data_IF_577136430662
#
_entry.id   IF_577136430662
#
_cell.length_a   1.000
_cell.length_b   1.000
_cell.length_c   1.000
_cell.angle_alpha   90.00
_cell.angle_beta   90.00
_cell.angle_gamma   90.00
#
_symmetry.space_group_name_H-M   'P 1'
#
loop_
_entity.id
_entity.type
_entity.pdbx_description
1 polymer ?
#
# COMPACT_ATOMS: atom_id res chain seq x y z
N UNK A 1 11.15 25.77 -18.75
CA UNK A 1 12.93 25.36 -18.06
C UNK A 1 11.98 24.09 -16.81
N UNK A 2 10.62 24.09 -16.08
CA UNK A 2 10.11 23.16 -14.96
C UNK A 2 10.14 22.22 -15.90
N UNK A 3 9.28 21.89 -16.56
CA UNK A 3 8.97 20.27 -17.58
C UNK A 3 9.99 19.57 -17.51
N UNK A 4 11.25 19.89 -18.06
CA UNK A 4 12.29 19.19 -18.16
C UNK A 4 13.18 18.84 -16.46
N UNK A 5 13.14 20.08 -16.10
CA UNK A 5 13.26 19.52 -14.78
C UNK A 5 12.70 18.65 -13.53
N UNK A 6 11.43 18.50 -13.69
CA UNK A 6 10.63 17.34 -13.36
C UNK A 6 10.86 16.09 -14.10
N UNK A 7 11.16 16.04 -15.12
CA UNK A 7 10.88 15.22 -16.06
C UNK A 7 12.37 14.17 -15.51
N UNK A 8 13.68 15.02 -15.55
CA UNK A 8 14.83 14.62 -15.03
C UNK A 8 14.80 14.12 -13.40
N UNK A 9 14.34 14.54 -12.64
CA UNK A 9 14.15 14.12 -11.50
C UNK A 9 12.90 13.09 -10.79
N UNK A 10 11.96 12.76 -12.39
CA UNK A 10 11.52 11.32 -12.21
C UNK A 10 12.27 10.14 -12.77
N UNK A 11 12.83 10.16 -13.81
CA UNK A 11 13.53 9.63 -14.13
C UNK A 11 14.67 9.31 -12.96
N UNK A 12 15.40 10.26 -12.36
CA UNK A 12 16.94 9.77 -11.30
C UNK A 12 15.93 9.19 -9.95
N UNK A 13 14.76 9.91 -9.69
CA UNK A 13 13.95 8.16 -8.91
C UNK A 13 13.88 7.06 -9.29
N UNK A 14 13.24 7.01 -10.39
CA UNK A 14 13.12 5.64 -10.84
C UNK A 14 14.20 4.78 -11.25
N UNK A 15 15.51 5.34 -11.42
CA UNK A 15 16.70 5.05 -11.89
C UNK A 15 17.41 4.65 -10.20
N UNK A 16 17.14 5.24 -9.35
CA UNK A 16 17.57 4.81 -7.84
C UNK A 16 16.73 3.28 -7.08
N UNK A 17 15.20 3.38 -7.21
CA UNK A 17 14.28 2.74 -7.11
C UNK A 17 14.80 1.22 -7.50
N UNK A 18 14.86 1.50 -8.82
CA UNK A 18 15.50 0.32 -10.11
C UNK A 18 16.69 -0.45 -9.40
N UNK A 19 17.57 0.51 -9.20
CA UNK A 19 18.85 -0.12 -8.30
C UNK A 19 18.80 -0.83 -7.15
N UNK A 20 18.02 -0.20 -6.44
CA UNK A 20 17.53 -0.37 -5.10
C UNK A 20 17.15 -1.96 -4.89
N UNK A 21 16.19 -1.93 -5.71
CA UNK A 21 14.99 -2.98 -5.81
C UNK A 21 15.89 -4.68 -6.18
N UNK A 22 16.65 -4.09 -7.58
CA UNK A 22 17.77 -5.35 -8.48
C UNK A 22 18.15 -6.30 -7.69
N UNK A 23 18.29 -5.88 -6.20
CA UNK A 23 19.03 -7.19 -5.67
C UNK A 23 18.13 -7.65 -4.85
N UNK A 24 16.60 -6.97 -4.61
CA UNK A 24 15.20 -8.05 -3.82
C UNK A 24 14.27 -8.75 -4.94
N UNK A 25 14.61 -8.31 -6.20
CA UNK A 25 14.05 -9.28 -7.02
C UNK A 25 14.18 -10.81 -6.94
N UNK A 26 13.02 -11.29 -6.90
CA UNK A 26 13.06 -12.80 -6.93
C UNK A 26 12.86 -13.52 -8.46
N UNK A 27 13.64 -13.97 -8.88
CA UNK A 27 13.17 -15.01 -10.11
C UNK A 27 11.89 -15.56 -10.28
N UNK A 28 11.06 -15.26 -9.43
CA UNK A 28 9.71 -16.05 -9.53
C UNK A 28 9.22 -15.63 -10.97
N UNK A 29 9.51 -15.89 -12.00
CA UNK A 29 9.12 -16.03 -13.51
C UNK A 29 7.67 -16.75 -13.28
N UNK A 30 7.18 -17.35 -12.18
CA UNK A 30 6.49 -18.39 -12.16
C UNK A 30 4.73 -17.52 -11.59
N UNK A 31 5.20 -16.87 -10.87
CA UNK A 31 3.55 -15.99 -10.81
C UNK A 31 2.99 -15.75 -11.88
N UNK A 32 1.61 -15.76 -11.97
CA UNK A 32 0.78 -15.15 -12.99
C UNK A 32 0.22 -14.30 -12.21
N UNK A 33 0.48 -12.79 -12.95
CA UNK A 33 -0.07 -11.46 -12.16
C UNK A 33 -1.35 -11.01 -13.29
N UNK A 34 -2.66 -10.65 -12.61
CA UNK A 34 -3.56 -10.05 -13.31
C UNK A 34 -3.86 -8.46 -12.78
N UNK A 35 -3.96 -7.54 -13.16
CA UNK A 35 -4.42 -6.21 -13.22
C UNK A 35 -5.92 -6.13 -12.66
N UNK A 36 -6.37 -5.79 -11.75
CA UNK A 36 -7.59 -5.64 -11.65
C UNK A 36 -8.14 -4.06 -11.06
N UNK A 37 -8.78 -3.54 -11.53
CA UNK A 37 -9.31 -2.09 -11.29
C UNK A 37 -8.95 -1.57 -12.91
N UNK A 38 -9.22 -0.07 -12.29
CA UNK A 38 -9.06 1.17 -13.32
C UNK A 38 -7.82 1.10 -14.43
N UNK A 39 -7.08 2.12 -14.91
CA UNK A 39 -6.47 2.33 -15.74
C UNK A 39 -5.23 2.68 -14.30
N UNK A 40 -6.11 3.75 -13.75
CA UNK A 40 -5.29 4.89 -12.99
C UNK A 40 -5.43 4.08 -11.41
N UNK A 41 -6.55 3.52 -10.79
CA UNK A 41 -6.28 2.85 -9.27
C UNK A 41 -6.20 1.37 -9.61
N UNK A 42 -5.64 0.48 -10.57
CA UNK A 42 -5.75 -0.13 -10.61
C UNK A 42 -5.16 -1.25 -10.02
N UNK A 43 -4.50 -2.36 -9.65
CA UNK A 43 -3.71 -2.95 -8.86
C UNK A 43 -3.44 -4.41 -9.31
N UNK A 44 -1.52 -5.17 -9.39
CA UNK A 44 -1.62 -6.62 -9.91
C UNK A 44 -1.60 -7.31 -8.56
N UNK A 45 -2.59 -8.54 -8.99
CA UNK A 45 -2.74 -9.57 -8.00
C UNK A 45 -2.46 -11.27 -8.38
N UNK A 46 -1.69 -11.90 -7.97
CA UNK A 46 -1.65 -13.71 -8.39
C UNK A 46 -2.91 -13.65 -8.66
N UNK A 47 -3.11 -14.21 -10.50
CA UNK A 47 -4.35 -15.50 -10.81
C UNK A 47 -4.97 -16.17 -9.48
N UNK A 48 -3.92 -17.00 -8.44
CA UNK A 48 -4.34 -17.70 -7.65
C UNK A 48 -5.27 -17.40 -6.77
N UNK A 49 -5.10 -16.14 -6.35
CA UNK A 49 -5.84 -15.41 -5.42
C UNK A 49 -7.20 -15.06 -5.69
N UNK A 50 -7.27 -14.99 -7.01
CA UNK A 50 -8.84 -14.73 -8.18
C UNK A 50 -9.44 -15.70 -7.94
N UNK A 51 -9.18 -16.95 -7.70
CA UNK A 51 -9.99 -18.53 -8.01
C UNK A 51 -10.74 -18.34 -6.91
N UNK A 52 -12.17 -19.12 -7.47
CA UNK A 52 -12.95 -19.56 -6.67
C UNK A 52 -13.53 -20.36 -5.60
N UNK A 53 -12.34 -20.21 -4.89
CA UNK A 53 -12.49 -21.17 -3.78
C UNK A 53 -13.47 -20.81 -2.91
N UNK A 54 -14.20 -21.97 -1.75
CA UNK A 54 -15.21 -21.50 -0.67
C UNK A 54 -14.09 -21.20 0.51
N UNK A 55 -13.30 -20.16 0.60
CA UNK A 55 -12.37 -19.66 1.46
C UNK A 55 -12.60 -18.47 2.11
N UNK A 56 -12.50 -18.68 3.27
CA UNK A 56 -12.89 -17.05 4.15
C UNK A 56 -11.35 -16.24 3.83
N UNK A 57 -11.54 -15.10 2.81
CA UNK A 57 -10.43 -13.84 2.26
C UNK A 57 -10.73 -12.47 2.86
N UNK A 58 -9.71 -12.07 2.96
CA UNK A 58 -9.43 -10.55 3.42
C UNK A 58 -8.34 -9.48 2.66
N UNK A 59 -9.31 -8.90 2.15
CA UNK A 59 -8.47 -7.42 1.92
C UNK A 59 -8.58 -6.11 3.17
N UNK A 60 -7.25 -5.43 3.39
CA UNK A 60 -7.43 -4.70 3.95
C UNK A 60 -6.84 -3.71 2.75
N UNK A 61 -7.29 -2.54 2.44
CA UNK A 61 -7.08 -1.97 1.37
C UNK A 61 -6.79 -0.34 2.29
N UNK A 62 -5.70 0.54 2.05
CA UNK A 62 -5.85 1.67 2.39
C UNK A 62 -5.41 3.00 1.82
N UNK A 63 -5.94 3.74 2.09
CA UNK A 63 -5.55 4.86 0.91
C UNK A 63 -6.43 4.66 -0.62
N UNK A 64 -7.61 4.80 -0.22
CA UNK A 64 -8.87 4.84 -1.60
C UNK A 64 -9.00 5.98 -2.68
N UNK A 65 -8.81 7.03 -2.56
CA UNK A 65 -8.69 7.85 -2.57
C UNK A 65 -10.40 8.01 -3.77
N UNK A 66 -10.51 8.80 -4.62
CA UNK A 66 -11.54 8.71 -5.59
C UNK A 66 -12.05 7.51 -6.38
N UNK A 67 -11.04 6.12 -6.55
CA UNK A 67 -10.96 4.61 -6.95
C UNK A 67 -10.79 3.78 -6.85
N UNK A 68 -12.07 3.10 -5.80
CA UNK A 68 -12.48 1.61 -4.80
C UNK A 68 -12.36 1.09 -6.19
N UNK A 69 -12.11 1.10 -7.77
CA UNK A 69 -12.52 0.16 -8.65
C UNK A 69 -11.51 -1.34 -8.44
N UNK A 70 -10.83 -1.48 -8.02
CA UNK A 70 -9.78 -2.59 -7.56
C UNK A 70 -10.72 -3.50 -6.60
N UNK A 71 -10.50 -2.42 -5.07
CA UNK A 71 -11.69 -2.96 -4.28
C UNK A 71 -13.29 -3.85 -4.61
N UNK A 72 -13.53 -3.14 -5.44
CA UNK A 72 -15.21 -3.40 -6.13
C UNK A 72 -14.86 -5.13 -7.08
N UNK A 73 -13.44 -4.92 -7.59
CA UNK A 73 -12.88 -6.40 -8.26
C UNK A 73 -13.01 -7.61 -7.66
N UNK A 74 -11.99 -7.00 -5.93
CA UNK A 74 -12.13 -7.82 -4.92
C UNK A 74 -12.96 -8.65 -4.31
N UNK A 75 -13.78 -7.79 -4.15
CA UNK A 75 -15.01 -8.20 -3.75
C UNK A 75 -16.15 -9.07 -4.18
N UNK A 76 -15.94 -8.91 -5.30
CA UNK A 76 -16.38 -9.71 -6.57
C UNK A 76 -15.85 -11.34 -6.45
N UNK A 77 -14.65 -11.27 -6.38
CA UNK A 77 -13.48 -12.29 -6.30
C UNK A 77 -13.50 -13.20 -4.96
N UNK A 78 -14.38 -12.69 -3.94
CA UNK A 78 -15.23 -13.07 -2.90
C UNK A 78 -14.84 -12.63 -1.78
N UNK A 79 -13.26 -11.94 -1.70
CA UNK A 79 -13.30 -11.20 -0.68
C UNK A 79 -13.69 -10.33 0.52
N UNK A 80 -13.80 -10.43 1.85
CA UNK A 80 -14.32 -9.64 2.81
C UNK A 80 -13.53 -8.69 2.82
N UNK A 81 -13.78 -7.25 2.54
CA UNK A 81 -13.21 -5.85 2.21
C UNK A 81 -13.37 -5.22 3.75
N UNK A 82 -12.03 -4.36 4.28
CA UNK A 82 -11.57 -3.47 4.72
C UNK A 82 -11.21 -2.38 4.46
N UNK A 83 -11.82 -1.23 3.97
CA UNK A 83 -11.58 -0.05 3.56
C UNK A 83 -11.05 1.34 4.14
N UNK A 84 -9.87 1.37 4.23
CA UNK A 84 -9.90 2.83 5.45
C UNK A 84 -9.22 4.00 4.05
N UNK A 85 -9.30 5.12 4.89
CA UNK A 85 -8.88 6.73 4.04
C UNK A 85 -10.02 7.64 5.15
N UNK A 86 -8.40 8.25 5.68
CA UNK A 86 -9.17 9.72 6.37
C UNK A 86 -10.23 10.48 6.07
N UNK A 87 -10.16 10.88 4.69
CA UNK A 87 -10.68 11.89 3.82
C UNK A 87 -12.16 11.77 3.79
N UNK A 88 -13.01 12.99 3.97
CA UNK A 88 -14.37 12.76 4.29
C UNK A 88 -14.67 12.17 2.94
N UNK A 89 -14.33 13.03 1.76
CA UNK A 89 -14.43 12.50 0.03
C UNK A 89 -14.06 11.12 -0.19
N UNK A 90 -13.15 10.74 0.04
CA UNK A 90 -12.62 9.21 0.06
C UNK A 90 -13.95 8.25 0.75
N UNK A 91 -14.17 8.28 1.96
CA UNK A 91 -15.13 7.52 2.62
C UNK A 91 -16.53 7.73 2.36
N UNK A 92 -17.27 8.75 1.74
CA UNK A 92 -17.99 9.19 1.00
C UNK A 92 -18.39 8.41 -0.31
N UNK A 93 -17.17 8.65 -1.22
CA UNK A 93 -17.05 8.10 -2.67
C UNK A 93 -17.50 6.31 -2.39
N UNK A 94 -16.49 5.52 -1.33
CA UNK A 94 -16.45 4.31 -1.17
C UNK A 94 -17.82 4.14 -0.26
N UNK A 95 -18.36 4.81 0.60
CA UNK A 95 -19.65 4.39 1.30
C UNK A 95 -21.08 4.41 0.20
N UNK A 96 -20.73 5.54 -0.91
CA UNK A 96 -21.77 5.12 -1.90
C UNK A 96 -21.63 4.20 -3.10
N UNK A 97 -20.53 3.77 -3.31
CA UNK A 97 -20.27 2.51 -3.84
C UNK A 97 -20.42 1.20 -3.82
N UNK A 98 -20.02 0.86 -2.25
CA UNK A 98 -20.23 -0.62 -1.55
C UNK A 98 -21.97 -0.28 -1.10
N UNK A 99 -22.66 0.81 -1.23
CA UNK A 99 -24.07 0.60 -0.59
C UNK A 99 -24.08 -0.27 0.40
N UNK A 100 -23.78 -0.08 1.77
CA UNK A 100 -23.55 -0.69 2.71
C UNK A 100 -23.79 -2.39 2.71
N UNK A 101 -23.08 -2.60 1.57
CA UNK A 101 -22.42 -4.38 1.42
C UNK A 101 -22.33 -4.88 2.73
N UNK A 102 -22.89 -5.97 3.52
CA UNK A 102 -21.97 -6.63 4.74
C UNK A 102 -20.45 -7.00 4.36
N UNK A 103 -20.10 -7.39 3.07
CA UNK A 103 -19.10 -7.58 3.14
C UNK A 103 -17.87 -6.46 3.28
N UNK A 104 -18.34 -5.78 3.29
CA UNK A 104 -17.48 -4.35 3.15
C UNK A 104 -17.70 -3.68 4.36
N UNK A 105 -16.49 -3.29 4.95
CA UNK A 105 -16.57 -2.64 6.13
C UNK A 105 -15.40 -1.05 5.65
N UNK A 106 -16.29 0.26 5.64
CA UNK A 106 -15.08 1.49 5.46
C UNK A 106 -15.02 1.80 6.66
N UNK A 107 -13.51 2.53 7.14
CA UNK A 107 -13.25 3.14 8.08
C UNK A 107 -12.32 4.33 7.94
N UNK A 108 -12.84 5.67 8.36
CA UNK A 108 -12.35 6.78 7.94
C UNK A 108 -11.45 7.10 9.14
N UNK A 109 -10.29 6.26 8.68
CA UNK A 109 -8.89 6.64 9.44
C UNK A 109 -8.17 6.67 8.75
N UNK A 110 -6.64 6.81 9.10
CA UNK A 110 -5.28 6.96 8.05
C UNK A 110 -5.28 5.72 8.92
N UNK A 111 -3.99 4.60 8.20
CA UNK A 111 -3.38 3.77 8.42
C UNK A 111 -1.87 4.26 8.70
N UNK A 112 -1.77 4.40 10.35
CA UNK A 112 -0.59 4.87 10.85
C UNK A 112 0.19 3.88 11.69
N UNK A 113 1.06 3.77 12.21
CA UNK A 113 1.96 3.58 13.38
C UNK A 113 1.67 3.71 14.80
N UNK A 114 0.67 4.41 14.96
CA UNK A 114 -0.17 4.99 16.20
C UNK A 114 -1.52 5.16 15.99
N UNK A 115 -2.73 4.38 16.96
CA UNK A 115 -3.47 5.03 16.87
C UNK A 115 -3.96 5.84 17.42
N UNK A 116 -4.95 7.05 16.97
CA UNK A 116 -5.46 8.64 17.77
C UNK A 116 -5.34 9.62 16.89
N UNK A 117 -5.43 10.77 17.10
CA UNK A 117 -5.05 11.62 16.16
C UNK A 117 -3.83 12.72 15.72
N UNK A 118 -3.78 12.44 14.52
CA UNK A 118 -2.48 12.97 13.69
C UNK A 118 -2.59 13.43 12.59
N UNK A 119 -1.49 14.51 12.73
CA UNK A 119 -1.28 15.62 11.46
C UNK A 119 -1.12 15.19 10.29
N UNK A 120 -1.94 15.62 8.92
CA UNK A 120 -1.64 15.13 7.74
C UNK A 120 -1.62 16.45 7.37
N UNK A 121 -0.09 16.28 6.10
CA UNK A 121 0.21 17.55 5.66
C UNK A 121 -0.71 17.66 4.09
N UNK A 122 -0.99 18.81 3.87
CA UNK A 122 -1.77 19.05 2.48
C UNK A 122 -0.45 19.24 1.51
N UNK A 123 -0.84 18.75 0.28
CA UNK A 123 0.25 18.76 -0.74
C UNK A 123 0.21 20.06 -1.09
N UNK A 124 1.27 20.02 -1.87
CA UNK A 124 2.01 21.40 -2.19
C UNK A 124 0.90 21.48 -3.70
N UNK A 125 0.79 20.90 -4.31
CA UNK A 125 -0.52 21.28 -5.79
C UNK A 125 -1.99 21.48 -4.68
N UNK A 126 -2.47 22.69 -5.42
CA UNK A 126 -3.74 22.82 -4.68
C UNK A 126 -5.08 21.89 -5.81
N UNK A 127 -5.79 21.56 -5.38
CA UNK A 127 -6.82 20.53 -5.80
C UNK A 127 -6.65 18.87 -5.62
N UNK A 128 -5.12 18.43 -5.10
CA UNK A 128 -4.97 17.13 -5.10
C UNK A 128 -5.41 16.79 -3.56
N UNK A 129 -5.69 15.60 -3.50
CA UNK A 129 -6.10 14.92 -2.09
C UNK A 129 -5.19 14.19 -1.62
N UNK A 130 -3.88 14.15 -1.70
CA UNK A 130 -2.62 13.29 -1.44
C UNK A 130 -2.05 13.90 -0.15
N UNK A 131 -3.07 13.94 0.99
CA UNK A 131 -2.38 13.95 1.83
C UNK A 131 -1.34 13.23 2.99
N UNK A 132 0.01 14.03 3.41
CA UNK A 132 0.93 12.93 3.93
C UNK A 132 0.99 12.78 5.56
N UNK A 133 1.28 11.88 6.03
CA UNK A 133 1.70 11.74 7.73
C UNK A 133 2.57 12.11 7.70
N UNK A 134 3.95 12.07 6.75
CA UNK A 134 5.60 12.25 6.95
C UNK A 134 6.06 13.30 6.82
N UNK A 135 5.48 14.31 6.29
CA UNK A 135 5.38 15.73 5.86
C UNK A 135 6.62 15.87 5.10
N UNK A 136 6.70 15.16 3.78
CA UNK A 136 8.31 14.62 3.30
C UNK A 136 8.59 16.15 2.45
N UNK A 137 7.53 16.66 1.77
CA UNK A 137 7.30 17.83 0.59
C UNK A 137 7.63 19.27 2.15
N UNK A 138 7.79 18.96 3.18
CA UNK A 138 7.55 20.62 4.20
C UNK A 138 6.80 21.60 4.25
N UNK A 139 5.34 20.99 4.23
CA UNK A 139 4.02 21.88 4.07
C UNK A 139 4.21 22.51 5.62
N UNK A 140 3.82 23.73 5.91
CA UNK A 140 3.51 24.34 7.09
C UNK A 140 1.78 23.99 7.36
N UNK A 141 0.59 24.11 6.52
CA UNK A 141 -0.60 23.36 6.37
C UNK A 141 -1.22 21.78 6.75
N UNK A 142 -1.59 21.73 7.60
CA UNK A 142 -2.32 20.68 7.73
C UNK A 142 -3.45 20.21 8.41
N UNK A 143 -4.16 19.15 8.19
CA UNK A 143 -5.59 18.59 9.04
C UNK A 143 -5.07 17.42 9.75
N UNK A 144 -5.93 17.20 10.68
CA UNK A 144 -6.20 16.31 12.19
C UNK A 144 -6.74 15.62 11.61
N UNK A 145 -6.43 14.17 11.11
CA UNK A 145 -7.32 12.90 11.22
C UNK A 145 -6.89 11.55 12.05
N UNK A 146 -8.41 10.88 12.35
CA UNK A 146 -7.69 9.98 13.18
C UNK A 146 -7.18 8.43 12.55
N UNK A 147 -5.97 8.09 13.08
CA UNK A 147 -5.39 7.07 12.31
C UNK A 147 -5.44 5.64 13.20
N UNK A 148 -5.30 4.51 12.77
CA UNK A 148 -5.66 3.34 13.65
C UNK A 148 -4.02 2.58 13.37
N UNK A 149 -3.79 1.58 13.39
CA UNK A 149 -2.24 0.44 13.29
C UNK A 149 -3.49 -0.36 13.26
N UNK A 150 -2.49 -1.39 12.01
CA UNK A 150 -3.10 -2.74 11.55
C UNK A 150 -3.24 -3.64 12.74
N UNK A 151 -2.56 -3.72 13.86
CA UNK A 151 -2.33 -4.41 14.75
C UNK A 151 -4.04 -3.99 15.38
N UNK A 152 -4.43 -2.79 15.91
CA UNK A 152 -5.79 -2.34 16.33
C UNK A 152 -6.69 -2.71 15.60
N UNK A 153 -6.63 -2.34 14.30
CA UNK A 153 -7.42 -3.26 12.66
C UNK A 153 -7.52 -4.10 12.95
N UNK A 154 -6.54 -5.22 13.46
CA UNK A 154 -6.92 -6.93 13.57
C UNK A 154 -8.06 -6.83 14.72
N UNK A 155 -7.62 -6.28 16.03
CA UNK A 155 -8.38 -6.65 17.25
C UNK A 155 -9.68 -5.68 17.25
N UNK A 156 -10.42 -5.10 16.28
CA UNK A 156 -10.94 -4.33 16.49
C UNK A 156 -12.20 -4.88 15.41
N UNK A 157 -11.91 -4.85 14.26
CA UNK A 157 -12.55 -5.39 13.43
C UNK A 157 -12.46 -6.47 12.35
N UNK A 158 -11.68 -7.62 12.72
CA UNK A 158 -11.31 -8.93 12.51
C UNK A 158 -11.65 -9.64 13.79
N UNK A 159 -13.13 -9.98 13.84
CA UNK A 159 -13.28 -11.10 15.23
C UNK A 159 -13.02 -12.88 14.94
N UNK A 160 -12.69 -13.32 13.82
CA UNK A 160 -12.11 -14.64 13.46
C UNK A 160 -11.06 -14.03 12.23
N UNK A 161 -9.90 -14.71 13.14
CA UNK A 161 -8.76 -14.84 12.16
C UNK A 161 -8.46 -16.12 11.47
N UNK A 162 -9.49 -16.77 10.93
CA UNK A 162 -9.84 -17.81 10.05
C UNK A 162 -9.40 -17.16 8.61
N UNK A 163 -9.06 -16.57 8.50
CA UNK A 163 -8.95 -15.97 6.48
C UNK A 163 -7.83 -16.87 6.41
N UNK A 164 -8.35 -17.70 5.27
CA UNK A 164 -6.87 -18.30 4.48
C UNK A 164 -6.06 -17.82 3.44
N UNK A 165 -6.77 -16.27 3.32
CA UNK A 165 -6.07 -15.49 2.44
C UNK A 165 -6.48 -14.13 2.85
N UNK A 166 -5.05 -13.18 3.42
CA UNK A 166 -4.70 -12.52 3.38
C UNK A 166 -4.15 -11.27 2.45
N UNK A 167 -4.82 -10.25 2.27
CA UNK A 167 -4.02 -9.45 1.32
C UNK A 167 -3.84 -7.88 1.85
N UNK A 168 -2.98 -7.12 2.05
CA UNK A 168 -2.77 -5.99 2.46
C UNK A 168 -2.34 -5.11 1.10
N UNK A 169 -3.40 -4.15 0.86
CA UNK A 169 -2.88 -3.18 -0.29
C UNK A 169 -2.70 -1.30 0.76
N UNK A 170 -1.56 -0.77 -0.01
CA UNK A 170 -1.66 0.87 0.47
C UNK A 170 -1.05 1.63 -0.10
N UNK A 171 -1.72 2.82 -0.75
CA UNK A 171 -1.41 4.02 -1.15
C UNK A 171 -1.69 4.84 -0.21
N UNK A 172 -0.66 5.22 0.71
CA UNK A 172 -1.00 6.47 1.90
C UNK A 172 -0.11 7.34 2.11
N UNK A 173 0.33 7.88 0.63
CA UNK A 173 1.67 8.92 0.80
C UNK A 173 2.65 8.91 1.70
N UNK A 174 3.59 8.01 1.10
CA UNK A 174 4.68 7.85 1.82
C UNK A 174 5.05 7.00 3.47
N UNK A 175 3.45 7.12 3.65
CA UNK A 175 3.74 6.06 5.19
C UNK A 175 3.80 4.87 5.14
N UNK A 176 3.85 3.85 4.42
CA UNK A 176 4.12 2.69 3.94
C UNK A 176 5.15 1.97 4.64
N UNK A 177 6.28 2.77 4.64
CA UNK A 177 7.64 2.17 4.76
C UNK A 177 7.93 1.77 6.28
N UNK A 178 7.09 2.82 7.40
CA UNK A 178 6.73 2.52 8.38
C UNK A 178 6.21 2.20 8.75
N UNK A 179 4.53 1.73 8.24
CA UNK A 179 3.85 0.66 8.51
C UNK A 179 3.80 -0.37 8.16
N UNK A 180 5.08 -0.95 7.14
CA UNK A 180 5.31 -2.04 6.88
C UNK A 180 6.10 -2.74 7.87
N UNK A 181 6.80 -1.69 8.24
CA UNK A 181 8.04 -1.92 9.03
C UNK A 181 7.49 -2.37 10.48
N UNK A 182 6.98 -1.88 11.33
CA UNK A 182 5.94 -1.84 12.19
C UNK A 182 5.29 -3.22 11.95
N UNK A 183 4.23 -3.85 11.15
CA UNK A 183 4.06 -4.53 10.64
C UNK A 183 4.30 -5.84 10.67
N UNK A 184 5.73 -6.19 10.30
CA UNK A 184 6.79 -7.12 10.24
C UNK A 184 7.55 -7.16 11.93
N UNK A 185 7.85 -6.04 12.62
CA UNK A 185 8.04 -6.11 14.11
C UNK A 185 7.01 -6.99 14.37
N UNK A 186 5.89 -6.47 14.47
CA UNK A 186 5.09 -7.38 15.41
C UNK A 186 4.37 -8.91 14.73
N UNK A 187 5.07 -9.41 13.89
CA UNK A 187 4.65 -10.70 13.63
C UNK A 187 3.66 -10.40 12.69
N UNK A 188 3.20 -9.83 11.92
CA UNK A 188 1.44 -9.22 11.58
C UNK A 188 2.13 -9.61 10.37
N UNK A 189 1.34 -10.57 9.58
CA UNK A 189 1.37 -11.80 8.05
C UNK A 189 0.52 -11.37 7.02
N UNK A 190 0.53 -11.20 6.10
CA UNK A 190 0.00 -11.19 4.69
C UNK A 190 0.77 -11.91 3.64
N UNK A 191 -0.76 -12.86 3.33
CA UNK A 191 -0.29 -13.54 2.00
C UNK A 191 0.09 -13.02 0.76
N UNK A 192 -0.26 -11.42 0.54
CA UNK A 192 0.42 -10.60 -0.11
C UNK A 192 0.46 -9.62 -0.11
N UNK A 193 1.18 -8.60 -0.21
CA UNK A 193 1.64 -7.25 -0.19
C UNK A 193 1.45 -6.11 -1.35
N UNK A 194 0.24 -5.32 -1.81
CA UNK A 194 0.91 -4.41 -2.37
C UNK A 194 1.01 -3.10 -2.14
N UNK A 195 2.18 -2.25 -2.32
CA UNK A 195 2.10 -1.02 -1.90
C UNK A 195 2.71 -0.13 -3.05
N UNK A 196 2.16 1.06 -2.64
CA UNK A 196 3.45 2.47 -3.23
C UNK A 196 4.08 2.94 -2.00
N UNK A 197 5.56 2.34 -2.91
CA UNK A 197 6.28 3.11 -2.18
C UNK A 197 6.77 4.34 -2.72
N UNK A 198 6.10 5.33 -2.49
CA UNK A 198 6.83 7.16 -3.00
C UNK A 198 6.90 7.95 -2.25
N UNK A 199 7.72 6.87 -0.92
CA UNK A 199 7.74 7.86 -0.10
C UNK A 199 9.29 9.24 -0.57
N UNK A 200 10.26 8.43 -1.44
CA UNK A 200 11.15 8.70 -2.36
C UNK A 200 10.86 10.16 -3.05
N UNK A 201 9.51 9.63 -3.56
CA UNK A 201 9.60 10.84 -4.92
C UNK A 201 8.62 12.03 -4.26
N UNK A 202 8.39 11.79 -2.69
CA UNK A 202 7.77 13.02 -2.42
C UNK A 202 8.93 14.20 -1.52
N UNK A 203 9.93 13.89 -1.47
CA UNK A 203 11.35 14.65 -0.98
C UNK A 203 11.85 15.10 -2.07
N UNK A 204 11.98 16.83 -1.70
CA UNK A 204 12.66 17.50 -2.88
C UNK A 204 13.70 16.96 -3.20
N UNK A 205 13.90 17.42 -5.03
CA UNK A 205 15.03 17.11 -4.97
C UNK A 205 16.37 17.34 -4.36
N UNK A 206 16.36 18.72 -4.04
CA UNK A 206 17.11 19.29 -3.63
C UNK A 206 18.37 19.09 -2.34
N UNK A 207 17.18 18.67 -1.70
CA UNK A 207 17.39 17.65 -0.31
C UNK A 207 17.96 16.36 -0.04
N UNK A 208 19.28 16.86 -0.24
CA UNK A 208 19.80 15.29 -1.00
C UNK A 208 20.11 14.57 0.47
N UNK A 209 20.24 15.46 1.50
CA UNK A 209 20.40 14.23 2.98
C UNK A 209 19.01 13.55 3.06
N UNK A 210 17.98 14.15 3.32
CA UNK A 210 16.89 13.30 3.18
C UNK A 210 16.89 12.66 1.99
N UNK A 211 16.68 12.40 1.42
CA UNK A 211 16.78 11.30 0.17
C UNK A 211 17.76 10.50 0.41
N UNK A 212 18.77 10.47 0.57
CA UNK A 212 19.84 9.63 1.45
C UNK A 212 19.53 8.63 2.55
N UNK A 213 18.86 9.27 3.43
CA UNK A 213 17.74 8.53 4.53
C UNK A 213 16.64 8.18 3.75
N UNK A 214 15.84 8.44 3.00
CA UNK A 214 14.81 8.12 2.07
C UNK A 214 15.14 6.62 1.98
N UNK A 215 16.11 6.21 0.92
CA UNK A 215 16.61 5.44 -0.16
C UNK A 215 16.76 4.24 0.80
N UNK A 216 17.98 4.65 2.08
CA UNK A 216 18.36 3.93 3.46
C UNK A 216 17.20 3.32 4.00
N UNK A 217 16.30 3.97 4.64
CA UNK A 217 14.94 3.37 5.40
C UNK A 217 14.27 2.36 3.95
N UNK A 218 14.10 2.65 2.49
CA UNK A 218 13.31 1.71 1.76
C UNK A 218 14.53 0.54 1.77
N UNK A 219 15.58 0.87 1.76
CA UNK A 219 16.78 -0.42 1.59
C UNK A 219 16.79 -1.02 2.70
N UNK A 220 16.68 -0.57 3.74
CA UNK A 220 15.95 -1.52 5.12
C UNK A 220 14.83 -2.27 5.32
N UNK A 221 13.74 -1.23 4.65
CA UNK A 221 12.15 -2.31 4.26
C UNK A 221 12.98 -3.84 3.36
N UNK A 222 12.87 -3.21 2.42
CA UNK A 222 13.19 -4.19 1.33
C UNK A 222 13.88 -5.35 2.09
N UNK A 223 15.04 -5.37 3.16
CA UNK A 223 16.01 -6.41 3.33
C UNK A 223 14.84 -7.14 4.52
N UNK A 224 14.38 -6.28 5.49
CA UNK A 224 13.24 -7.08 6.43
C UNK A 224 12.08 -7.74 5.84
N UNK A 225 11.48 -7.07 4.84
CA UNK A 225 10.87 -8.08 4.01
C UNK A 225 10.95 -9.75 3.76
N UNK A 226 12.58 -9.25 2.55
CA UNK A 226 13.07 -10.67 2.59
C UNK A 226 13.93 -11.68 3.66
N UNK A 227 13.70 -10.99 4.83
CA UNK A 227 14.47 -11.92 5.86
C UNK A 227 12.96 -12.59 6.45
N UNK A 228 11.98 -12.06 6.25
CA UNK A 228 10.34 -12.31 7.22
C UNK A 228 9.77 -12.98 6.07
N UNK A 229 10.65 -13.56 4.57
CA UNK A 229 10.02 -14.32 3.45
C UNK A 229 9.34 -14.24 2.39
N UNK A 230 9.34 -12.53 2.92
CA UNK A 230 9.02 -12.31 1.13
C UNK A 230 9.70 -12.00 0.51
N UNK A 231 8.73 -12.44 -0.82
CA UNK A 231 9.27 -12.35 -2.06
C UNK A 231 8.90 -11.32 -2.89
N UNK A 232 9.92 -10.47 -3.47
CA UNK A 232 9.36 -9.29 -4.55
C UNK A 232 8.60 -9.90 -5.89
N UNK A 233 7.81 -10.09 -6.31
CA UNK A 233 7.38 -10.67 -7.84
C UNK A 233 7.29 -9.66 -8.59
N UNK A 234 6.96 -8.78 -8.59
CA UNK A 234 6.60 -7.58 -9.54
C UNK A 234 6.83 -6.06 -8.71
N UNK A 235 7.70 -5.11 -9.34
CA UNK A 235 7.62 -3.87 -9.25
C UNK A 235 7.34 -2.44 -10.55
N UNK A 236 6.71 -2.09 -10.39
CA UNK A 236 6.00 -1.22 -11.51
C UNK A 236 6.27 0.23 -10.94
N UNK A 237 7.10 1.03 -11.50
CA UNK A 237 6.96 2.32 -10.94
C UNK A 237 7.25 2.92 -9.45
N UNK A 238 6.54 2.96 -8.34
CA UNK A 238 6.32 3.01 -6.89
C UNK A 238 5.88 2.13 -6.60
N UNK A 239 4.92 1.14 -7.16
CA UNK A 239 4.13 0.02 -7.03
C UNK A 239 5.05 -1.24 -6.57
N UNK A 240 5.15 -1.86 -4.85
CA UNK A 240 6.11 -2.98 -5.15
C UNK A 240 4.82 -3.76 -4.98
N UNK A 241 5.00 -5.48 -5.19
CA UNK A 241 4.19 -6.36 -5.19
C UNK A 241 4.88 -7.82 -4.54
N UNK A 242 4.45 -8.07 -3.22
CA UNK A 242 5.23 -8.89 -2.17
C UNK A 242 4.52 -9.95 -2.24
N UNK A 243 5.07 -11.28 -2.21
CA UNK A 243 4.29 -12.52 -1.74
C UNK A 243 4.70 -13.01 -0.79
N UNK A 244 4.44 -13.85 0.32
CA UNK A 244 4.51 -14.77 1.31
C UNK A 244 5.38 -15.83 0.54
N UNK A 245 6.62 -16.15 0.43
CA UNK A 245 7.45 -17.31 0.36
C UNK A 245 6.80 -18.46 0.62
N UNK A 246 6.58 -18.47 1.84
CA UNK A 246 5.87 -20.24 2.55
C UNK A 246 4.63 -20.75 2.14
N UNK A 247 4.37 -19.46 1.10
CA UNK A 247 3.12 -20.10 -0.02
C UNK A 247 3.57 -21.00 -0.31
N UNK A 248 3.07 -22.57 -0.83
CA UNK A 248 2.89 -23.22 -1.99
C UNK A 248 2.63 -22.10 -3.13
N UNK A 249 3.72 -21.94 -4.29
CA UNK A 249 3.05 -21.58 -5.40
C UNK A 249 2.46 -22.72 -6.63
N UNK A 250 1.16 -22.54 -6.62
CA UNK A 250 0.78 -23.45 -7.47
C UNK A 250 1.85 -24.12 -8.52
N UNK A 251 2.44 -25.12 -8.72
CA UNK A 251 3.25 -25.41 -10.02
C UNK A 251 4.64 -25.66 -9.22
N UNK A 252 5.24 -25.74 -8.08
CA UNK A 252 6.12 -26.52 -7.84
C UNK A 252 6.63 -27.68 -7.22
N UNK A 253 5.85 -28.68 -8.17
CA UNK A 253 6.29 -30.12 -7.99
C UNK A 253 6.97 -30.35 -9.21
#
# INVERSE_FOLDING_TARGET
>A
MNLLKNWLVSLLNKITILIVTRKFRSDLNSVQLTRLGSAYGGWWIPQEYLQTIPKKRLLISAGLGHDVTFDVEMLRAGYKIIDLDPTEDAFTHASRTFLSNPEVTIIQNGLWTSSGTTKFYKPKVEGYDSFSITNSQNQADYLQFETITIGDLFNLYIEDNDFETKILKMDIEGAEVHVLTQMLEHGIAFDFVAAEIDYLSLIPFRDIRRRITAVALVSKLLKKMKSEGYALVKYEHYNFFWIDGKLPLAGSN
#
